data_IF_927952655023
#
_entry.id   IF_927952655023
#
_cell.length_a   1.000
_cell.length_b   1.000
_cell.length_c   1.000
_cell.angle_alpha   90.00
_cell.angle_beta   90.00
_cell.angle_gamma   90.00
#
_symmetry.space_group_name_H-M   'P 1'
#
loop_
_entity.id
_entity.type
_entity.pdbx_description
1 polymer ?
#
# COMPACT_ATOMS: atom_id res chain seq x y z
N UNK A 1 7.44 -7.58 -13.98
CA UNK A 1 6.30 -6.30 -14.32
C UNK A 1 5.28 -6.78 -14.28
N UNK A 2 4.40 -6.44 -13.63
CA UNK A 2 2.63 -5.94 -13.12
C UNK A 2 2.10 -5.31 -13.43
N UNK A 3 0.97 -5.11 -13.83
CA UNK A 3 0.07 -4.15 -13.92
C UNK A 3 -0.68 -3.96 -12.95
N UNK A 4 -0.75 -2.88 -12.29
CA UNK A 4 -1.97 -1.88 -11.18
C UNK A 4 -2.80 -1.61 -11.85
N UNK A 5 -4.13 -1.73 -11.46
CA UNK A 5 -5.15 -0.95 -11.79
C UNK A 5 -5.87 -0.23 -11.05
N UNK A 6 -6.36 0.94 -11.31
CA UNK A 6 -6.42 1.72 -9.77
C UNK A 6 -8.05 2.14 -10.86
N UNK A 7 -9.09 1.75 -10.11
CA UNK A 7 -10.47 2.30 -10.01
C UNK A 7 -10.63 3.80 -10.77
N UNK A 8 -10.84 4.50 -11.05
CA UNK A 8 -10.78 6.27 -11.30
C UNK A 8 -9.66 6.84 -11.48
N UNK A 9 -8.37 5.93 -11.92
CA UNK A 9 -6.87 6.46 -12.27
C UNK A 9 -6.61 5.74 -13.28
N UNK A 10 -7.20 4.37 -13.87
CA UNK A 10 -6.28 3.76 -14.92
C UNK A 10 -5.44 2.76 -14.91
N UNK A 11 -4.51 2.30 -15.40
CA UNK A 11 -3.83 1.13 -15.46
C UNK A 11 -2.27 1.56 -15.77
N UNK A 12 -1.46 1.17 -14.45
CA UNK A 12 0.01 1.29 -14.78
C UNK A 12 0.96 -0.02 -14.59
N UNK A 13 2.06 0.09 -15.46
CA UNK A 13 3.49 -0.59 -15.21
C UNK A 13 3.82 -0.49 -13.55
N UNK A 14 3.75 -1.61 -12.89
CA UNK A 14 4.72 -1.56 -11.72
C UNK A 14 5.90 -2.54 -11.34
N UNK A 15 7.33 -2.31 -10.64
CA UNK A 15 7.97 -3.50 -10.69
C UNK A 15 7.32 -4.41 -8.85
N UNK A 16 7.67 -6.05 -9.54
CA UNK A 16 7.69 -6.75 -8.61
C UNK A 16 8.45 -6.32 -7.09
N UNK A 17 7.57 -6.13 -6.13
CA UNK A 17 8.23 -6.41 -4.78
C UNK A 17 8.16 -4.89 -4.18
N UNK A 18 7.58 -3.69 -5.33
CA UNK A 18 7.25 -2.37 -4.61
C UNK A 18 5.89 -2.31 -4.13
N UNK A 19 6.55 -1.85 -3.01
CA UNK A 19 5.20 -1.66 -1.90
C UNK A 19 3.93 -1.07 -2.33
N UNK A 20 2.75 -1.22 -2.24
CA UNK A 20 1.50 -0.80 -2.79
C UNK A 20 1.38 0.42 -2.85
N UNK A 21 1.28 0.79 -1.67
CA UNK A 21 0.94 2.51 -1.22
C UNK A 21 1.97 3.27 -2.11
N UNK A 22 3.08 2.93 -2.28
CA UNK A 22 4.00 3.80 -3.45
C UNK A 22 4.11 3.34 -5.18
N UNK A 23 3.40 2.52 -4.98
CA UNK A 23 2.85 1.87 -6.32
C UNK A 23 1.78 2.89 -6.56
N UNK A 24 0.65 3.42 -6.17
CA UNK A 24 -0.27 4.16 -6.18
C UNK A 24 0.07 5.26 -5.91
N UNK A 25 1.01 5.67 -5.69
CA UNK A 25 1.73 7.29 -5.73
C UNK A 25 1.98 7.85 -6.38
N UNK A 26 3.10 6.43 -7.24
CA UNK A 26 3.77 6.65 -8.69
C UNK A 26 2.54 6.24 -9.75
N UNK A 27 1.69 5.85 -9.79
CA UNK A 27 0.42 6.10 -10.45
C UNK A 27 -0.22 7.49 -10.77
N UNK A 28 0.06 8.23 -9.90
CA UNK A 28 -0.61 9.38 -9.57
C UNK A 28 -1.72 9.45 -8.92
N UNK A 29 -2.17 8.66 -7.77
CA UNK A 29 -3.12 9.05 -6.94
C UNK A 29 -3.05 9.00 -5.90
N UNK A 30 -2.86 10.59 -5.01
CA UNK A 30 -2.56 10.59 -3.47
C UNK A 30 -3.47 10.20 -2.64
N UNK A 31 -2.93 9.01 -2.54
CA UNK A 31 -3.67 8.31 -1.22
C UNK A 31 -2.80 8.20 -0.11
N UNK A 32 -3.60 8.55 1.22
CA UNK A 32 -3.74 9.09 2.38
C UNK A 32 -2.40 8.02 2.83
N UNK A 33 -1.77 8.16 3.80
CA UNK A 33 -0.12 7.66 3.79
C UNK A 33 0.60 8.19 5.45
N UNK A 34 -0.07 8.32 6.11
CA UNK A 34 0.37 9.58 7.06
C UNK A 34 1.61 8.68 7.87
N UNK A 35 1.48 7.20 8.11
CA UNK A 35 2.92 6.64 8.84
C UNK A 35 3.87 6.39 7.54
N UNK A 36 4.26 6.69 6.57
CA UNK A 36 5.20 5.84 5.60
C UNK A 36 4.60 4.96 5.11
N UNK A 37 3.81 4.14 5.30
CA UNK A 37 3.21 2.77 5.14
C UNK A 37 3.72 1.95 6.59
N UNK A 38 4.19 2.56 7.81
CA UNK A 38 4.92 1.55 8.58
C UNK A 38 3.68 0.90 10.02
N UNK A 39 2.49 0.32 9.25
CA UNK A 39 1.42 -0.10 9.86
C UNK A 39 0.86 0.49 10.78
N UNK A 40 0.76 2.58 11.20
CA UNK A 40 1.11 2.68 12.14
C UNK A 40 0.04 4.13 11.80
N UNK A 41 -0.79 3.82 10.88
CA UNK A 41 -1.95 5.01 10.65
C UNK A 41 -3.01 4.11 9.95
N UNK A 42 -3.70 4.12 9.35
CA UNK A 42 -5.29 3.42 9.00
C UNK A 42 -5.55 4.51 7.36
N UNK A 43 -4.57 5.33 7.49
CA UNK A 43 -4.90 5.99 5.53
C UNK A 43 -4.75 5.90 4.18
N UNK A 44 -4.10 4.34 4.59
CA UNK A 44 -3.23 3.89 3.21
C UNK A 44 -4.52 2.86 2.59
N UNK A 45 -5.69 2.59 2.67
CA UNK A 45 -6.96 1.61 3.04
C UNK A 45 -7.61 1.93 1.85
N UNK A 46 -6.97 0.44 0.98
CA UNK A 46 -7.94 -0.09 -0.45
C UNK A 46 -8.61 -1.18 -0.18
N UNK A 47 -9.36 -0.99 -0.97
CA UNK A 47 -10.19 -2.47 -1.26
C UNK A 47 -9.93 -2.97 -3.02
N UNK A 48 -9.68 -3.92 -2.41
CA UNK A 48 -9.12 -5.21 -3.96
C UNK A 48 -10.65 -6.02 -4.44
N UNK A 49 -10.73 -5.57 -5.65
CA UNK A 49 -11.73 -5.90 -6.24
C UNK A 49 -12.32 -7.32 -6.90
N UNK A 50 -11.13 -8.05 -6.39
CA UNK A 50 -10.65 -9.56 -5.84
C UNK A 50 -10.39 -10.35 -4.89
N UNK A 51 -10.95 -11.39 -4.55
CA UNK A 51 -9.92 -12.56 -3.75
C UNK A 51 -8.75 -12.64 -3.67
N UNK A 52 -7.88 -12.43 -3.35
CA UNK A 52 -6.49 -12.46 -3.72
C UNK A 52 -5.23 -12.62 -2.64
N UNK A 53 -4.22 -13.17 -2.95
CA UNK A 53 -2.68 -13.16 -2.34
C UNK A 53 -2.10 -12.59 -3.56
N UNK A 54 -1.40 -11.22 -3.43
CA UNK A 54 -0.54 -10.30 -4.36
C UNK A 54 0.33 -11.21 -4.81
N UNK A 55 0.55 -11.93 -6.13
CA UNK A 55 1.52 -12.24 -7.05
C UNK A 55 1.05 -12.16 -8.47
N UNK A 56 0.51 -10.96 -8.37
CA UNK A 56 0.34 -11.15 -10.18
C UNK A 56 -0.75 -9.63 -10.26
N UNK A 57 -0.61 -8.77 -11.74
CA UNK A 57 -1.61 -7.94 -11.90
C UNK A 57 -2.73 -7.65 -11.21
N UNK A 58 -3.74 -6.51 -10.52
CA UNK A 58 -4.52 -6.38 -9.94
C UNK A 58 -5.39 -5.18 -10.21
N UNK A 59 -6.47 -5.04 -9.40
CA UNK A 59 -7.40 -4.07 -9.20
C UNK A 59 -7.90 -3.72 -8.41
N UNK A 60 -7.23 -2.40 -8.00
CA UNK A 60 -7.94 -1.81 -6.15
C UNK A 60 -8.20 -0.54 -6.48
N UNK A 61 -9.41 -0.28 -5.31
CA UNK A 61 -10.09 1.12 -5.13
C UNK A 61 -9.03 1.98 -3.63
N UNK A 62 -8.88 2.92 -4.26
CA UNK A 62 -7.93 3.89 -3.16
C UNK A 62 -9.45 4.06 -2.18
N UNK A 63 -9.53 4.45 -1.17
CA UNK A 63 -10.79 4.74 -0.53
C UNK A 63 -10.29 6.18 0.63
N UNK A 64 -9.41 6.77 0.57
CA UNK A 64 -8.94 7.68 1.39
C UNK A 64 -8.19 8.83 0.75
N UNK A 65 -8.37 8.81 -0.40
CA UNK A 65 -7.56 9.69 -1.23
C UNK A 65 -7.16 11.40 -0.70
N UNK A 66 -6.43 12.04 -0.55
CA UNK A 66 -6.19 13.30 0.16
C UNK A 66 -6.87 14.58 -0.74
N UNK A 67 -7.77 13.88 -2.15
CA UNK A 67 -8.70 14.86 -2.58
C UNK A 67 -10.13 14.60 -1.58
N UNK A 68 -10.25 13.22 -1.51
CA UNK A 68 -11.75 13.00 -1.02
C UNK A 68 -11.91 13.27 0.17
N UNK A 69 -10.89 13.37 0.81
CA UNK A 69 -10.64 13.53 2.56
C UNK A 69 -10.39 15.16 2.74
N UNK A 70 -9.61 16.06 1.73
CA UNK A 70 -9.70 17.60 1.95
C UNK A 70 -8.38 18.08 2.59
N UNK A 71 -7.27 16.91 2.50
CA UNK A 71 -6.12 16.70 3.61
C UNK A 71 -4.91 17.68 2.47
N UNK A 72 -4.14 18.30 3.28
CA UNK A 72 -3.50 19.20 3.03
C UNK A 72 -1.45 18.70 2.25
N UNK A 73 -1.78 17.54 2.81
CA UNK A 73 -0.82 16.29 2.71
C UNK A 73 -1.29 14.81 2.76
N UNK A 74 -0.42 13.95 1.95
CA UNK A 74 -0.70 12.38 2.47
C UNK A 74 -0.16 11.12 3.52
N UNK A 75 0.89 12.13 3.41
CA UNK A 75 2.35 11.80 4.89
C UNK A 75 3.86 11.99 4.24
N UNK A 76 4.74 11.12 4.81
CA UNK A 76 6.07 10.78 4.56
C UNK A 76 5.94 9.99 3.40
N UNK A 77 6.97 10.21 2.70
CA UNK A 77 7.21 9.32 1.10
C UNK A 77 7.17 7.55 1.68
N UNK A 78 6.55 6.80 1.09
CA UNK A 78 6.84 5.48 1.49
C UNK A 78 7.70 5.05 1.04
N UNK A 79 9.05 4.02 2.08
CA UNK A 79 9.49 3.00 0.98
C UNK A 79 9.07 2.32 0.45
N UNK A 80 10.25 2.49 -0.86
CA UNK A 80 10.23 1.31 -2.16
C UNK A 80 9.82 -0.13 -1.81
N UNK A 81 10.58 -0.48 -0.89
CA UNK A 81 10.28 -2.14 0.08
C UNK A 81 9.49 -1.60 1.13
N UNK A 82 9.37 -3.01 1.45
CA UNK A 82 8.93 -3.16 2.83
C UNK A 82 10.05 -3.06 3.54
N UNK A 83 9.80 -2.47 5.18
CA UNK A 83 11.29 -2.26 5.90
C UNK A 83 10.19 -2.15 7.37
N UNK A 84 11.02 -2.77 8.52
CA UNK A 84 12.51 -3.37 8.20
C UNK A 84 12.12 -4.92 7.93
N UNK A 85 13.67 -5.94 7.83
CA UNK A 85 13.24 -7.00 7.84
C UNK A 85 12.27 -7.96 8.11
N UNK A 86 11.64 -8.56 7.90
CA UNK A 86 10.57 -9.61 9.00
C UNK A 86 11.09 -9.91 9.42
N UNK A 87 11.74 -10.39 11.13
CA UNK A 87 11.79 -11.31 12.08
C UNK A 87 11.14 -12.44 12.40
N UNK A 88 11.49 -13.72 12.56
CA UNK A 88 10.72 -15.07 12.62
C UNK A 88 11.25 -15.73 14.28
N UNK A 89 9.72 -15.18 14.78
CA UNK A 89 10.24 -15.78 15.93
C UNK A 89 9.47 -17.09 16.22
N UNK A 90 9.92 -18.25 17.14
CA UNK A 90 9.72 -19.80 17.25
C UNK A 90 7.99 -19.16 18.27
N UNK A 91 7.04 -19.73 17.97
CA UNK A 91 5.78 -19.43 18.49
C UNK A 91 5.89 -19.86 20.02
N UNK A 92 6.23 -20.80 20.64
CA UNK A 92 6.83 -20.47 22.59
C UNK A 92 7.51 -19.45 23.15
N UNK A 93 8.29 -18.70 21.97
CA UNK A 93 8.62 -17.39 22.10
C UNK A 93 7.88 -16.22 22.39
N UNK A 94 7.01 -16.39 21.41
CA UNK A 94 5.66 -15.33 21.19
C UNK A 94 4.59 -15.16 22.47
N UNK A 95 4.61 -16.53 23.01
CA UNK A 95 3.33 -16.91 24.33
C UNK A 95 3.85 -16.24 25.38
N UNK A 96 5.18 -15.91 25.62
CA UNK A 96 5.72 -15.41 27.03
C UNK A 96 6.14 -13.78 26.70
N UNK A 97 5.62 -12.91 26.00
CA UNK A 97 5.45 -11.58 25.94
C UNK A 97 4.48 -10.93 26.04
#
# INVERSE_FOLDING_TARGET
>A
MYELNIEGAGTCEVKEGTRLVRAIEDCGVNLGHRCGGQSNCTTCRVEFEDQIVVDRDMTVKPLMTVEDQGWGDAGPEPAITVEPAAEWHPIDRLEQQ
#
